data_IF_963849883916
#
_entry.id   IF_963849883916
#
_cell.length_a   1.000
_cell.length_b   1.000
_cell.length_c   1.000
_cell.angle_alpha   90.00
_cell.angle_beta   90.00
_cell.angle_gamma   90.00
#
_symmetry.space_group_name_H-M   'P 1'
#
loop_
_entity.id
_entity.type
_entity.pdbx_description
1 polymer ?
#
# COMPACT_ATOMS: atom_id res chain seq x y z
N UNK A 1 32.01 5.99 -14.77
CA UNK A 1 30.65 6.29 -14.19
C UNK A 1 29.42 5.39 -14.18
N UNK A 2 29.29 4.92 -12.74
CA UNK A 2 28.49 3.69 -12.63
C UNK A 2 27.47 3.93 -12.30
N UNK A 3 26.08 4.29 -13.15
CA UNK A 3 24.97 4.37 -12.30
C UNK A 3 24.61 4.14 -11.43
N UNK A 4 23.73 4.22 -10.74
CA UNK A 4 23.38 3.13 -9.57
C UNK A 4 22.07 2.71 -9.75
N UNK A 5 21.90 1.55 -10.10
CA UNK A 5 20.60 0.78 -10.61
C UNK A 5 19.55 1.12 -9.75
N UNK A 6 18.72 1.76 -10.65
CA UNK A 6 17.28 2.16 -10.35
C UNK A 6 16.95 1.01 -9.88
N UNK A 7 16.78 1.27 -8.55
CA UNK A 7 15.54 0.05 -7.62
C UNK A 7 14.29 -0.35 -8.28
N UNK A 8 14.04 -1.59 -8.60
CA UNK A 8 12.62 -1.97 -9.34
C UNK A 8 11.53 -2.30 -8.43
N UNK A 9 10.70 -1.57 -7.87
CA UNK A 9 9.90 -2.03 -7.00
C UNK A 9 8.29 -2.13 -7.39
N UNK A 10 7.66 -3.60 -6.61
CA UNK A 10 6.51 -3.95 -6.86
C UNK A 10 5.74 -3.15 -5.90
N UNK A 11 4.62 -2.70 -6.27
CA UNK A 11 3.22 -2.19 -5.56
C UNK A 11 2.43 -2.93 -5.57
N UNK A 12 1.97 -3.71 -4.29
CA UNK A 12 0.60 -4.87 -4.12
C UNK A 12 -0.17 -3.71 -3.62
N UNK A 13 -1.61 -3.91 -4.34
CA UNK A 13 -2.69 -2.64 -4.12
C UNK A 13 -2.23 -1.10 -4.44
N UNK A 14 -1.61 -1.29 -5.59
CA UNK A 14 -1.13 0.18 -6.03
C UNK A 14 -2.96 0.95 -6.76
N UNK A 15 -3.80 0.69 -6.81
CA UNK A 15 -5.22 1.16 -6.70
C UNK A 15 -6.18 1.65 -5.54
N UNK A 16 -5.11 1.41 -4.54
CA UNK A 16 -5.57 1.38 -3.30
C UNK A 16 -4.92 3.12 -2.92
N UNK A 17 -5.51 3.97 -1.62
CA UNK A 17 -5.01 5.09 -1.02
C UNK A 17 -3.63 4.94 -1.36
N UNK A 18 -2.99 4.50 0.10
CA UNK A 18 -1.54 4.31 0.24
C UNK A 18 -1.07 4.03 -1.10
N UNK A 19 -0.90 2.39 -0.86
CA UNK A 19 -0.55 1.76 -2.40
C UNK A 19 -0.26 2.81 -3.76
N UNK A 20 -1.36 3.37 -4.00
CA UNK A 20 -1.37 4.89 -5.48
C UNK A 20 -0.02 5.69 -5.15
N UNK A 21 -0.38 6.61 -4.50
CA UNK A 21 0.02 7.50 -3.70
C UNK A 21 1.55 7.14 -3.46
N UNK A 22 2.44 5.68 -2.91
CA UNK A 22 4.05 5.07 -3.20
C UNK A 22 4.23 5.06 -4.54
N UNK A 23 3.09 4.45 -4.98
CA UNK A 23 3.56 3.60 -6.64
C UNK A 23 4.08 4.88 -7.49
N UNK A 24 3.40 6.69 -7.60
CA UNK A 24 3.51 7.91 -7.83
C UNK A 24 4.61 8.35 -6.94
N UNK A 25 4.91 8.54 -5.87
CA UNK A 25 5.86 9.07 -5.40
C UNK A 25 6.97 8.37 -5.67
N UNK A 26 7.43 6.85 -5.80
CA UNK A 26 8.94 6.47 -6.32
C UNK A 26 8.72 6.46 -7.90
N UNK A 27 7.93 6.57 -8.85
CA UNK A 27 8.15 7.33 -9.92
C UNK A 27 8.76 8.64 -10.01
N UNK A 28 7.68 9.38 -9.51
CA UNK A 28 8.55 10.69 -9.62
C UNK A 28 10.19 11.39 -9.05
N UNK A 29 10.23 10.03 -7.97
CA UNK A 29 11.93 10.42 -7.71
C UNK A 29 12.66 9.51 -8.43
N UNK A 30 12.39 9.08 -9.43
CA UNK A 30 13.09 8.09 -10.74
C UNK A 30 13.17 6.61 -10.16
N UNK A 31 12.95 5.88 -9.41
CA UNK A 31 12.36 4.43 -9.35
C UNK A 31 11.52 3.88 -10.38
N UNK A 32 11.68 2.86 -10.61
CA UNK A 32 10.68 1.79 -11.84
C UNK A 32 9.98 1.29 -10.75
N UNK A 33 8.65 1.86 -10.89
CA UNK A 33 7.64 1.28 -9.93
C UNK A 33 6.89 0.25 -10.43
N UNK A 34 6.27 -1.13 -10.72
CA UNK A 34 5.43 -1.59 -11.09
C UNK A 34 4.44 -1.82 -9.92
N UNK A 35 3.24 -1.41 -10.71
CA UNK A 35 2.16 -1.27 -9.69
C UNK A 35 1.18 -2.39 -10.18
N UNK A 36 0.89 -3.25 -8.84
CA UNK A 36 -0.41 -4.56 -9.01
C UNK A 36 -1.69 -4.04 -8.37
N UNK A 37 -2.71 -4.05 -9.10
CA UNK A 37 -3.84 -3.97 -9.19
C UNK A 37 -5.08 -4.81 -9.19
N UNK A 38 -6.35 -5.65 -9.10
CA UNK A 38 -7.10 -6.01 -9.34
C UNK A 38 -7.57 -5.37 -10.50
N UNK A 39 -7.98 -3.96 -10.96
CA UNK A 39 -8.51 -3.06 -11.47
C UNK A 39 -7.53 -1.91 -11.33
N UNK A 40 -7.61 -0.72 -11.95
CA UNK A 40 -7.42 0.14 -12.39
C UNK A 40 -8.62 1.12 -13.29
N UNK A 41 -8.85 2.60 -12.56
CA UNK A 41 -10.03 3.19 -12.80
C UNK A 41 -9.01 3.96 -14.50
N UNK A 42 -9.54 4.53 -15.33
CA UNK A 42 -9.24 5.31 -16.62
C UNK A 42 -8.15 6.46 -16.11
N UNK A 43 -8.70 7.05 -14.62
CA UNK A 43 -7.16 8.01 -14.42
C UNK A 43 -6.39 7.38 -13.36
N UNK A 44 -6.24 6.16 -13.20
CA UNK A 44 -5.58 5.47 -12.53
C UNK A 44 -4.43 4.99 -13.18
N UNK A 45 -4.68 4.86 -14.58
CA UNK A 45 -3.77 3.68 -15.19
C UNK A 45 -3.11 4.75 -16.23
N UNK A 46 -1.72 5.03 -15.28
CA UNK A 46 -0.96 6.15 -16.10
C UNK A 46 0.35 5.69 -16.42
N UNK A 47 0.59 4.60 -16.47
CA UNK A 47 2.08 3.83 -17.11
C UNK A 47 1.58 2.29 -17.57
N UNK A 48 2.28 1.93 -18.79
CA UNK A 48 2.24 0.65 -18.91
C UNK A 48 2.72 -0.67 -18.04
N UNK A 49 3.68 0.00 -16.55
CA UNK A 49 3.73 -0.74 -15.39
C UNK A 49 2.70 -1.08 -14.56
N UNK A 50 1.73 -0.48 -14.94
CA UNK A 50 0.30 -0.35 -14.27
C UNK A 50 -0.51 -1.81 -14.64
N UNK A 51 -0.22 -2.93 -14.14
CA UNK A 51 -0.63 -4.30 -14.10
C UNK A 51 -2.12 -4.61 -13.64
N UNK A 52 -3.29 -4.94 -14.15
CA UNK A 52 -4.29 -5.89 -13.58
C UNK A 52 -3.86 -6.80 -13.40
N UNK A 53 -4.01 -7.32 -12.50
CA UNK A 53 -3.85 -8.86 -12.19
C UNK A 53 -4.87 -9.00 -11.09
N UNK A 54 -5.62 -10.74 -11.13
CA UNK A 54 -6.15 -11.12 -9.80
C UNK A 54 -5.24 -12.09 -9.03
N UNK A 55 -4.82 -10.82 -8.39
CA UNK A 55 -3.18 -10.96 -7.32
C UNK A 55 -3.65 -11.68 -6.31
N UNK A 56 -5.10 -12.22 -6.15
CA UNK A 56 -5.45 -12.93 -4.90
C UNK A 56 -5.40 -14.31 -5.47
N UNK A 57 -5.49 -14.74 -6.68
CA UNK A 57 -5.61 -15.99 -7.40
C UNK A 57 -4.09 -16.48 -7.60
N UNK A 58 -3.10 -15.73 -7.75
CA UNK A 58 -1.63 -16.18 -7.70
C UNK A 58 -1.44 -17.11 -6.47
N UNK A 59 -0.73 -17.94 -7.55
CA UNK A 59 -0.11 -19.01 -6.49
C UNK A 59 1.36 -18.48 -6.26
N UNK A 60 2.31 -18.92 -5.14
CA UNK A 60 3.91 -18.49 -5.31
C UNK A 60 4.66 -18.43 -6.11
N UNK A 61 3.86 -19.59 -7.21
CA UNK A 61 5.08 -19.64 -8.32
C UNK A 61 4.72 -18.27 -9.27
N UNK A 62 3.84 -18.05 -9.80
CA UNK A 62 3.45 -16.83 -10.59
C UNK A 62 3.42 -15.54 -9.64
N UNK A 63 3.44 -15.47 -8.50
CA UNK A 63 4.16 -14.44 -7.88
C UNK A 63 5.62 -14.22 -7.98
N UNK A 64 6.58 -15.13 -7.62
CA UNK A 64 7.89 -15.25 -8.12
C UNK A 64 7.89 -14.76 -9.42
N UNK A 65 7.66 -15.72 -10.49
CA UNK A 65 7.40 -15.27 -11.90
C UNK A 65 7.52 -13.92 -12.17
N UNK A 66 6.64 -13.09 -11.86
CA UNK A 66 6.15 -11.71 -11.83
C UNK A 66 7.24 -10.67 -11.29
N UNK A 67 8.03 -11.26 -10.22
CA UNK A 67 8.81 -10.41 -9.49
C UNK A 67 10.42 -10.89 -10.28
N UNK A 68 10.64 -12.04 -11.40
CA UNK A 68 12.03 -12.33 -12.03
C UNK A 68 11.58 -11.48 -13.36
N UNK A 69 10.34 -11.63 -13.71
CA UNK A 69 9.80 -10.87 -15.34
C UNK A 69 10.72 -9.30 -15.04
N UNK A 70 9.91 -8.90 -13.94
CA UNK A 70 10.35 -7.69 -13.47
C UNK A 70 11.77 -7.11 -12.93
N UNK A 71 12.49 -7.97 -12.61
CA UNK A 71 14.18 -8.17 -12.05
C UNK A 71 13.34 -7.37 -10.37
N UNK A 72 12.51 -7.55 -9.78
CA UNK A 72 12.15 -6.74 -8.53
C UNK A 72 13.32 -7.22 -7.31
N UNK A 73 13.62 -6.02 -7.25
CA UNK A 73 14.18 -5.97 -5.85
C UNK A 73 13.45 -5.73 -4.53
N UNK A 74 13.01 -4.69 -4.33
CA UNK A 74 11.63 -4.21 -3.39
C UNK A 74 9.95 -4.89 -3.72
N UNK A 75 9.54 -5.27 -2.74
CA UNK A 75 7.74 -5.32 -2.73
C UNK A 75 7.38 -4.39 -1.41
N UNK A 76 6.59 -3.83 -2.01
CA UNK A 76 5.66 -3.08 -0.92
C UNK A 76 4.10 -3.78 -1.31
N UNK A 77 3.93 -4.12 0.03
CA UNK A 77 2.82 -4.91 0.05
C UNK A 77 1.94 -4.44 1.05
N UNK A 78 1.17 -3.25 -0.18
CA UNK A 78 -0.13 -2.47 0.59
C UNK A 78 -1.80 -2.87 0.63
N UNK A 79 -1.87 -4.56 0.40
CA UNK A 79 -2.72 -5.18 0.67
C UNK A 79 -3.76 -4.82 1.95
N UNK A 80 -5.05 -4.80 2.11
CA UNK A 80 -5.90 -4.56 2.86
C UNK A 80 -7.28 -4.24 2.31
N UNK A 81 -7.92 -4.84 3.23
CA UNK A 81 -9.63 -4.87 2.81
C UNK A 81 -9.74 -4.82 4.39
N UNK A 82 -10.39 -3.51 4.08
CA UNK A 82 -11.04 -2.95 5.86
C UNK A 82 -12.33 -3.47 6.32
N UNK A 83 -13.12 -4.46 5.45
CA UNK A 83 -14.52 -4.80 5.48
C UNK A 83 -14.64 -6.11 4.55
N UNK A 84 -14.97 -7.19 5.45
CA UNK A 84 -15.66 -7.89 4.22
C UNK A 84 -16.52 -7.82 3.18
N UNK A 85 -16.29 -7.94 2.45
CA UNK A 85 -17.43 -7.22 1.09
C UNK A 85 -18.06 -8.61 0.91
N UNK A 86 -18.66 -8.89 -0.42
CA UNK A 86 -18.85 -10.00 -1.28
C UNK A 86 -17.71 -10.82 -2.05
N UNK A 87 -17.28 -11.83 -1.99
CA UNK A 87 -16.10 -12.42 -2.49
C UNK A 87 -14.66 -11.86 -1.79
N UNK A 88 -14.15 -11.35 -0.99
CA UNK A 88 -13.27 -11.07 -0.06
C UNK A 88 -13.65 -11.47 2.07
N UNK A 89 -13.10 -12.44 1.76
CA UNK A 89 -12.76 -12.76 3.20
C UNK A 89 -11.19 -12.29 3.84
N UNK A 90 -11.36 -11.74 5.01
CA UNK A 90 -10.14 -10.75 5.42
C UNK A 90 -9.63 -12.05 5.76
N UNK A 91 -9.45 -13.11 6.20
CA UNK A 91 -8.44 -13.70 6.67
C UNK A 91 -7.62 -14.60 5.45
N UNK A 92 -8.15 -14.71 4.56
CA UNK A 92 -7.88 -15.03 3.14
C UNK A 92 -7.09 -13.99 2.45
N UNK A 93 -7.09 -12.88 3.06
CA UNK A 93 -6.40 -11.94 1.88
C UNK A 93 -5.09 -11.34 2.76
N UNK A 94 -5.32 -11.46 4.17
CA UNK A 94 -3.99 -10.79 5.33
C UNK A 94 -2.93 -11.85 5.46
N UNK A 95 -3.46 -13.22 5.48
CA UNK A 95 -2.47 -14.21 6.30
C UNK A 95 -1.88 -15.30 5.07
N UNK A 96 -3.04 -15.47 4.13
CA UNK A 96 -3.04 -16.74 2.99
C UNK A 96 -1.99 -15.62 2.24
N UNK A 97 -2.33 -14.90 1.78
CA UNK A 97 -1.38 -14.35 0.47
C UNK A 97 -0.34 -14.10 1.13
N UNK A 98 0.27 -13.05 2.63
CA UNK A 98 1.36 -12.62 3.13
C UNK A 98 1.96 -14.10 3.16
N UNK A 99 1.39 -15.54 3.30
CA UNK A 99 2.03 -16.60 3.48
C UNK A 99 2.90 -17.13 1.75
N UNK A 100 2.24 -16.97 0.83
CA UNK A 100 2.32 -17.20 -0.40
C UNK A 100 3.16 -15.92 -0.77
N UNK A 101 3.33 -14.89 -0.38
CA UNK A 101 4.50 -13.86 -0.79
C UNK A 101 5.39 -14.06 -0.54
N UNK A 102 5.66 -14.88 1.24
CA UNK A 102 7.00 -15.35 1.85
C UNK A 102 7.57 -16.65 1.37
N UNK A 103 6.63 -17.47 0.47
CA UNK A 103 7.60 -18.54 -0.41
C UNK A 103 7.56 -18.03 -1.53
N UNK A 104 7.01 -16.96 -1.89
CA UNK A 104 6.97 -16.55 -3.20
C UNK A 104 8.92 -15.89 -3.54
N UNK A 105 9.06 -15.09 -2.78
CA UNK A 105 10.22 -13.96 -2.61
C UNK A 105 11.63 -14.65 -2.82
N UNK A 106 11.81 -16.09 -2.12
CA UNK A 106 13.20 -16.75 -1.94
C UNK A 106 12.63 -17.93 -3.30
N UNK A 107 11.25 -18.20 -3.75
CA UNK A 107 11.32 -18.79 -5.32
C UNK A 107 11.80 -17.77 -6.51
N UNK A 108 11.79 -16.44 -6.24
CA UNK A 108 12.46 -15.37 -7.76
C UNK A 108 13.93 -15.69 -7.76
N UNK A 109 14.72 -16.23 -6.63
CA UNK A 109 16.06 -16.62 -7.37
C UNK A 109 16.36 -15.09 -6.84
N UNK A 110 16.01 -13.78 -6.27
CA UNK A 110 16.50 -12.54 -6.00
C UNK A 110 16.57 -12.22 -4.77
N UNK A 111 17.69 -11.76 -4.32
CA UNK A 111 17.56 -10.67 -3.25
C UNK A 111 16.34 -9.67 -2.76
N UNK A 112 15.53 -10.02 -2.38
CA UNK A 112 14.33 -9.07 -2.45
C UNK A 112 14.26 -8.67 -1.29
N UNK A 113 13.49 -7.79 -0.92
CA UNK A 113 13.51 -6.64 0.42
C UNK A 113 11.73 -6.30 0.55
N UNK A 114 11.47 -7.57 1.71
CA UNK A 114 9.89 -6.52 1.76
C UNK A 114 9.34 -5.68 2.85
N UNK A 115 8.44 -4.75 2.27
CA UNK A 115 7.75 -3.94 2.92
C UNK A 115 6.46 -4.31 3.20
N UNK A 116 6.04 -4.08 4.21
CA UNK A 116 4.49 -4.41 4.59
C UNK A 116 3.67 -3.31 5.29
N UNK A 117 2.40 -2.63 4.91
CA UNK A 117 2.01 -1.75 5.16
C UNK A 117 1.24 -2.42 6.50
N UNK A 118 1.30 -1.90 7.62
CA UNK A 118 0.15 -2.93 8.91
C UNK A 118 -0.71 -1.74 9.32
N UNK A 119 -1.28 -1.70 10.42
CA UNK A 119 -1.84 -0.74 11.16
C UNK A 119 -1.37 0.11 12.79
N UNK A 120 -1.69 0.95 13.15
CA UNK A 120 -1.13 1.51 14.59
C UNK A 120 -1.91 0.79 15.27
N UNK A 121 -1.49 0.78 16.48
CA UNK A 121 -2.42 0.18 17.47
C UNK A 121 -0.86 -0.46 18.47
N UNK A 122 -1.72 -1.36 19.87
CA UNK A 122 -0.45 -2.25 20.03
C UNK A 122 -1.59 -3.96 20.10
N UNK A 123 -1.40 -4.95 20.20
CA UNK A 123 -2.03 -6.25 20.25
C UNK A 123 -3.43 -6.13 21.44
N UNK A 124 -2.84 -5.53 22.39
CA UNK A 124 -3.85 -5.91 23.80
C UNK A 124 -4.86 -4.57 23.13
N UNK A 125 -4.78 -3.53 21.87
CA UNK A 125 -5.78 -2.82 21.85
C UNK A 125 -6.86 -3.51 20.45
N UNK A 126 -6.38 -4.59 19.98
CA UNK A 126 -6.70 -5.10 18.77
C UNK A 126 -8.32 -5.67 19.17
N UNK A 127 -9.42 -4.95 18.89
CA UNK A 127 -10.73 -5.17 19.21
C UNK A 127 -11.52 -5.60 17.81
N UNK A 128 -11.20 -5.68 16.65
CA UNK A 128 -11.86 -5.98 15.43
C UNK A 128 -11.13 -6.69 14.57
N UNK A 129 -11.20 -8.17 13.82
CA UNK A 129 -10.79 -9.07 13.06
C UNK A 129 -9.97 -8.66 12.29
N UNK A 130 -9.93 -7.19 11.86
CA UNK A 130 -8.93 -6.73 10.49
C UNK A 130 -7.74 -6.25 11.73
N UNK A 131 -8.16 -5.49 12.46
CA UNK A 131 -6.76 -5.71 13.44
C UNK A 131 -5.73 -7.28 13.81
N UNK A 132 -6.56 -8.06 14.08
CA UNK A 132 -6.27 -9.42 14.33
C UNK A 132 -5.42 -9.73 13.39
N UNK A 133 -6.17 -9.95 12.08
CA UNK A 133 -5.47 -10.91 10.99
C UNK A 133 -4.44 -9.65 10.81
N UNK A 134 -4.29 -8.58 10.23
CA UNK A 134 -2.97 -7.75 10.06
C UNK A 134 -1.72 -8.04 11.24
N UNK A 135 -2.27 -8.61 12.26
CA UNK A 135 -1.35 -8.81 13.39
C UNK A 135 -0.70 -9.87 12.96
N UNK A 136 -1.65 -11.23 12.57
CA UNK A 136 -1.11 -12.10 12.11
C UNK A 136 0.21 -12.39 11.16
N UNK A 137 -0.44 -11.33 9.89
CA UNK A 137 0.36 -11.38 9.02
C UNK A 137 1.67 -10.35 9.10
N UNK A 138 1.92 -10.07 10.43
CA UNK A 138 3.20 -9.02 10.67
C UNK A 138 3.71 -10.27 11.52
N UNK A 139 3.30 -10.91 12.51
CA UNK A 139 4.50 -12.06 13.00
C UNK A 139 4.58 -13.23 11.74
N UNK A 140 4.22 -13.16 10.85
CA UNK A 140 4.27 -14.30 9.94
C UNK A 140 5.81 -13.82 9.00
N UNK A 141 5.68 -12.40 8.82
CA UNK A 141 7.09 -11.60 8.09
C UNK A 141 7.94 -11.71 8.92
N UNK A 142 7.65 -11.69 10.32
CA UNK A 142 8.73 -11.29 11.24
C UNK A 142 9.26 -12.59 11.26
N UNK A 143 8.91 -14.02 11.45
CA UNK A 143 9.53 -15.12 11.63
C UNK A 143 10.05 -15.48 10.08
N UNK A 144 9.70 -15.12 8.89
CA UNK A 144 10.04 -15.62 7.68
C UNK A 144 11.84 -15.52 7.96
N UNK A 145 12.56 -14.62 8.45
CA UNK A 145 13.72 -14.78 8.07
C UNK A 145 14.62 -13.35 6.97
N UNK A 146 13.55 -13.18 6.70
CA UNK A 146 13.42 -12.47 5.04
C UNK A 146 14.09 -10.64 5.24
N UNK A 147 14.52 -10.35 4.44
CA UNK A 147 14.98 -8.71 4.86
C UNK A 147 13.74 -8.28 4.98
N UNK A 148 13.21 -7.33 6.25
CA UNK A 148 11.86 -6.87 6.36
C UNK A 148 11.76 -5.62 6.48
N UNK A 149 10.45 -4.73 6.45
CA UNK A 149 10.28 -3.61 6.98
C UNK A 149 8.93 -3.80 7.35
N UNK A 150 7.89 -3.24 8.53
CA UNK A 150 6.99 -3.50 8.66
C UNK A 150 6.85 -1.70 9.12
N UNK A 151 5.93 -1.06 7.83
CA UNK A 151 5.45 0.19 8.70
C UNK A 151 4.00 0.37 9.35
N UNK A 152 3.73 1.04 10.43
CA UNK A 152 2.08 0.92 10.70
C UNK A 152 2.26 2.90 10.71
N UNK A 153 1.43 2.99 9.54
CA UNK A 153 0.96 4.36 9.51
C UNK A 153 -0.23 4.34 10.47
N UNK A 154 -0.52 5.78 11.36
CA UNK A 154 -1.46 5.72 11.99
C UNK A 154 -2.66 6.32 11.05
N UNK A 155 -3.56 7.23 11.64
CA UNK A 155 -5.12 7.77 10.42
C UNK A 155 -4.36 8.55 9.11
N UNK A 156 -4.56 8.23 8.36
CA UNK A 156 -4.16 8.68 6.72
C UNK A 156 -5.66 9.35 6.01
N UNK A 157 -5.26 10.52 6.33
CA UNK A 157 -6.34 11.64 5.50
C UNK A 157 -6.13 12.10 4.02
N UNK A 158 -7.20 11.64 3.06
CA UNK A 158 -7.08 12.23 1.50
C UNK A 158 -7.76 12.56 0.87
N UNK A 159 -7.86 13.36 -0.49
CA UNK A 159 -9.09 13.34 -1.01
C UNK A 159 -9.23 12.69 -1.81
N UNK A 160 -9.14 11.62 -1.95
CA UNK A 160 -9.43 10.42 -1.90
C UNK A 160 -9.64 9.70 -0.91
N UNK A 161 -11.27 8.93 -0.48
CA UNK A 161 -11.04 8.12 0.80
C UNK A 161 -11.86 7.26 0.53
N UNK A 162 -11.02 5.72 1.27
CA UNK A 162 -11.98 4.43 1.32
C UNK A 162 -11.71 3.89 3.18
N UNK A 163 -12.25 3.21 3.33
CA UNK A 163 -12.62 2.51 4.52
C UNK A 163 -13.02 3.78 5.00
N UNK A 164 -12.45 3.39 6.70
CA UNK A 164 -13.11 4.64 7.50
C UNK A 164 -12.87 6.23 7.45
N UNK A 165 -11.59 6.73 6.41
CA UNK A 165 -11.48 7.71 6.17
C UNK A 165 -12.78 8.38 5.29
N UNK A 166 -13.48 7.72 4.60
CA UNK A 166 -14.67 7.57 4.18
C UNK A 166 -15.93 8.37 4.60
N UNK A 167 -16.07 7.38 5.89
CA UNK A 167 -16.98 7.35 6.67
C UNK A 167 -16.79 9.11 7.88
N UNK A 168 -15.69 8.87 7.96
CA UNK A 168 -14.94 10.10 8.82
C UNK A 168 -15.22 11.67 7.95
N UNK A 169 -15.23 11.51 6.60
CA UNK A 169 -15.40 12.81 5.84
C UNK A 169 -17.21 13.27 5.64
N UNK A 170 -18.18 11.47 5.69
CA UNK A 170 -19.43 11.54 5.08
C UNK A 170 -19.82 12.62 7.09
N UNK A 171 -19.39 12.02 8.00
CA UNK A 171 -19.53 12.73 9.56
C UNK A 171 -19.03 14.07 9.68
N UNK A 172 -18.51 14.30 8.61
CA UNK A 172 -17.84 15.94 8.79
C UNK A 172 -18.65 16.88 7.78
N UNK A 173 -20.38 16.33 7.37
CA UNK A 173 -20.59 16.91 6.86
C UNK A 173 -22.42 17.10 7.29
N UNK A 174 -22.40 18.06 8.33
CA UNK A 174 -23.60 17.88 9.39
C UNK A 174 -23.15 18.66 10.36
N UNK A 175 -22.74 19.76 10.08
CA UNK A 175 -23.45 21.15 10.92
C UNK A 175 -23.78 22.50 9.87
N UNK A 176 -25.09 22.61 10.57
CA UNK A 176 -25.56 23.99 9.56
C UNK A 176 -25.52 24.74 8.65
N UNK A 177 -26.33 24.93 7.68
CA UNK A 177 -27.30 26.78 7.82
C UNK A 177 -28.07 26.13 7.13
N UNK A 178 -29.33 26.15 7.33
CA UNK A 178 -30.65 26.75 6.42
C UNK A 178 -30.26 28.54 7.16
N UNK A 179 -29.98 29.24 6.13
CA UNK A 179 -29.64 30.54 6.50
C UNK A 179 -28.88 31.48 5.07
N UNK A 180 -30.08 32.14 4.52
CA UNK A 180 -29.50 32.94 3.85
C UNK A 180 -28.59 34.28 4.01
N UNK A 181 -27.44 34.11 2.86
CA UNK A 181 -26.54 35.48 3.43
C UNK A 181 -25.50 35.56 2.03
N UNK A 182 -25.60 36.51 1.85
CA UNK A 182 -24.26 36.87 0.45
C UNK A 182 -22.87 37.39 0.80
N UNK A 183 -22.12 36.92 0.31
CA UNK A 183 -20.96 37.77 0.56
C UNK A 183 -19.71 37.10 0.23
N UNK A 184 -18.90 36.84 -0.99
CA UNK A 184 -17.56 37.23 -0.57
C UNK A 184 -16.50 36.15 -0.87
N UNK A 185 -15.88 35.91 -2.28
CA UNK A 185 -14.81 35.22 -2.05
C UNK A 185 -13.60 35.76 -1.28
N UNK A 186 -12.66 34.81 -1.22
CA UNK A 186 -11.25 34.77 -0.07
C UNK A 186 -10.25 33.62 -0.15
N UNK A 187 -9.08 33.55 -0.51
CA UNK A 187 -8.46 32.46 -1.29
C UNK A 187 -7.59 31.20 -0.88
N UNK A 188 -7.87 29.87 -1.10
CA UNK A 188 -7.26 28.98 -0.68
C UNK A 188 -5.25 29.10 -0.92
N UNK A 189 -4.84 29.53 0.43
CA UNK A 189 -3.43 29.86 0.35
C UNK A 189 -2.86 28.79 1.52
N UNK A 190 -3.19 27.47 2.22
CA UNK A 190 -2.70 26.83 3.15
C UNK A 190 -1.48 25.87 2.68
N UNK A 191 -0.19 26.30 2.62
CA UNK A 191 0.94 25.54 2.45
C UNK A 191 0.81 24.35 3.87
N UNK A 192 1.01 22.87 3.97
CA UNK A 192 0.95 21.92 4.24
C UNK A 192 2.19 21.37 4.43
N UNK A 193 3.11 21.62 5.41
CA UNK A 193 3.94 21.19 5.46
C UNK A 193 4.26 19.87 6.02
N UNK A 194 4.40 19.40 5.09
CA UNK A 194 4.93 18.17 5.20
C UNK A 194 6.18 17.65 5.65
N UNK A 195 5.87 16.51 7.22
CA UNK A 195 7.10 15.65 7.57
C UNK A 195 7.13 14.86 6.44
N UNK A 196 8.80 15.25 6.02
CA UNK A 196 9.11 13.84 4.95
C UNK A 196 9.43 12.76 5.93
N UNK A 197 8.47 11.52 6.02
CA UNK A 197 8.86 9.88 5.90
C UNK A 197 10.10 9.78 5.16
N UNK A 198 11.54 9.74 5.71
CA UNK A 198 12.24 9.50 4.69
C UNK A 198 12.95 7.80 5.39
N UNK A 199 12.60 7.47 5.76
CA UNK A 199 12.40 5.80 5.82
C UNK A 199 12.61 4.91 4.61
N UNK A 200 11.09 5.50 3.89
CA UNK A 200 10.65 4.29 3.11
C UNK A 200 11.99 4.17 1.63
N UNK A 201 12.53 5.68 1.19
CA UNK A 201 13.21 5.92 0.48
C UNK A 201 14.16 5.34 0.97
N UNK A 202 15.21 5.21 2.36
CA UNK A 202 16.65 5.41 2.99
C UNK A 202 16.53 3.59 2.96
N UNK A 203 15.47 2.94 3.29
CA UNK A 203 15.56 1.53 3.30
C UNK A 203 15.24 0.79 1.45
N UNK A 204 14.60 1.49 0.73
CA UNK A 204 14.41 1.14 -0.43
C UNK A 204 16.54 1.29 -1.38
N UNK A 205 17.16 2.46 -0.67
CA UNK A 205 18.49 2.69 -1.69
C UNK A 205 19.55 2.22 -0.76
N UNK A 206 19.38 1.39 0.67
CA UNK A 206 20.17 1.13 1.50
C UNK A 206 20.61 -0.52 0.53
N UNK A 207 21.95 -0.80 0.24
CA UNK A 207 21.90 -2.17 -0.48
C UNK A 207 22.83 -2.94 1.15
#
# INVERSE_FOLDING_TARGET
>A
MIAAPTSRVLVLGASGLIGRFITDDLRRRGFTAVGVARAFSASQRISALDIELPIMALDASALAGLMRVHEIDVVVNCLGVLQDGPGSDTSAVHREFVARLLAAIPASSRSVRLIHISISGTADEDRTAFATTKREAERLIASSGLPHAILRPGFVIAPSAYGGSAAARACGVSDRSAGQGRGDAVPAGGRCRHRRDHRLARFAADR
#
